data_IF_137624534334
#
_entry.id   IF_137624534334
#
_cell.length_a   1.000
_cell.length_b   1.000
_cell.length_c   1.000
_cell.angle_alpha   90.00
_cell.angle_beta   90.00
_cell.angle_gamma   90.00
#
_symmetry.space_group_name_H-M   'P 1'
#
loop_
_entity.id
_entity.type
_entity.pdbx_description
1 polymer ?
#
# COMPACT_ATOMS: atom_id res chain seq x y z
N UNK A 1 -22.22 -0.89 -13.81
CA UNK A 1 -21.22 -1.78 -12.43
C UNK A 1 -20.43 -1.41 -12.05
N UNK A 2 -20.36 -0.45 -10.70
CA UNK A 2 -19.72 0.24 -10.01
C UNK A 2 -18.32 -0.66 -9.32
N UNK A 3 -17.49 -1.20 -10.34
CA UNK A 3 -16.00 -1.44 -9.83
C UNK A 3 -15.63 -0.88 -8.98
N UNK A 4 -15.93 -1.56 -7.45
CA UNK A 4 -15.51 -1.09 -6.63
C UNK A 4 -13.99 -1.43 -6.32
N UNK A 5 -13.13 0.01 -6.66
CA UNK A 5 -11.63 -0.56 -6.31
C UNK A 5 -11.77 -0.04 -4.92
N UNK A 6 -11.89 -0.27 -4.33
CA UNK A 6 -11.61 -0.13 -2.74
C UNK A 6 -9.82 -0.71 -2.67
N UNK A 7 -8.87 0.10 -3.12
CA UNK A 7 -7.67 -0.43 -2.88
C UNK A 7 -7.11 -0.61 -1.46
N UNK A 8 -7.16 -2.16 -1.66
CA UNK A 8 -6.99 -2.67 -0.44
C UNK A 8 -5.35 -3.02 0.28
N UNK A 9 -5.59 -2.14 1.12
CA UNK A 9 -4.00 -2.60 1.53
C UNK A 9 -4.24 -4.05 1.96
N UNK A 10 -3.99 -5.08 1.80
CA UNK A 10 -4.43 -6.24 2.18
C UNK A 10 -2.66 -6.70 3.25
N UNK A 11 -2.94 -7.13 4.46
CA UNK A 11 -1.67 -7.16 5.15
C UNK A 11 -2.12 -8.89 5.41
N UNK A 12 -0.99 -9.97 5.49
CA UNK A 12 -0.74 -10.59 5.90
C UNK A 12 0.44 -10.96 6.51
N UNK A 13 0.45 -12.41 7.57
CA UNK A 13 1.48 -13.13 8.16
C UNK A 13 1.51 -13.55 7.06
N UNK A 14 3.36 -13.92 6.88
CA UNK A 14 3.97 -14.66 6.37
C UNK A 14 5.01 -15.43 7.29
N UNK A 15 5.90 -16.48 7.27
CA UNK A 15 6.86 -17.21 7.87
C UNK A 15 7.56 -18.29 6.66
N UNK A 16 9.10 -17.88 6.90
CA UNK A 16 10.13 -19.15 6.66
C UNK A 16 11.50 -19.01 6.89
N UNK A 17 12.16 -19.93 6.72
CA UNK A 17 13.53 -19.53 7.10
C UNK A 17 14.65 -18.86 6.51
N UNK A 18 15.55 -18.08 7.00
CA UNK A 18 15.90 -16.72 7.19
C UNK A 18 17.03 -17.21 6.06
N UNK A 19 16.47 -16.50 4.49
CA UNK A 19 17.54 -17.17 3.57
C UNK A 19 19.24 -16.39 3.98
N UNK A 20 19.60 -15.34 4.66
CA UNK A 20 20.26 -14.58 5.19
C UNK A 20 20.59 -14.03 5.95
N UNK A 21 21.58 -14.38 6.59
CA UNK A 21 21.42 -13.32 8.25
C UNK A 21 21.30 -11.91 8.12
N UNK A 22 21.03 -11.46 7.21
CA UNK A 22 20.89 -9.92 6.79
C UNK A 22 19.42 -9.00 7.08
N UNK A 23 18.27 -9.73 7.37
CA UNK A 23 17.29 -9.45 8.43
C UNK A 23 17.67 -8.78 9.46
N UNK A 24 17.10 -7.20 10.04
CA UNK A 24 16.86 -7.14 11.22
C UNK A 24 16.06 -7.47 11.67
N UNK A 25 15.45 -7.78 13.06
CA UNK A 25 13.98 -7.99 13.50
C UNK A 25 13.57 -6.52 13.83
N UNK A 26 11.98 -6.01 13.90
CA UNK A 26 11.33 -4.69 13.77
C UNK A 26 10.94 -4.44 15.57
N UNK A 27 10.91 -5.48 16.15
CA UNK A 27 11.11 -5.25 17.79
C UNK A 27 12.58 -5.08 18.53
N UNK A 28 13.49 -6.06 18.49
CA UNK A 28 14.51 -5.97 19.50
C UNK A 28 15.17 -5.35 18.23
N UNK A 29 15.50 -5.38 16.85
CA UNK A 29 16.94 -4.35 16.55
C UNK A 29 17.98 -5.47 16.42
N UNK A 30 18.02 -6.63 16.79
CA UNK A 30 18.93 -7.74 16.32
C UNK A 30 18.75 -8.00 15.28
N UNK A 31 20.10 -8.79 14.88
CA UNK A 31 19.98 -9.46 13.58
C UNK A 31 18.94 -11.16 13.96
N UNK A 32 18.39 -11.08 12.51
CA UNK A 32 17.97 -12.90 12.51
C UNK A 32 19.15 -13.30 12.20
N UNK A 33 19.68 -14.93 12.50
CA UNK A 33 20.47 -16.08 12.03
C UNK A 33 19.97 -16.63 10.64
N UNK A 34 20.91 -16.88 9.75
CA UNK A 34 20.77 -17.80 8.95
C UNK A 34 20.24 -18.77 9.20
N UNK A 35 18.97 -19.46 8.14
CA UNK A 35 18.25 -20.68 8.45
C UNK A 35 17.31 -20.78 9.64
N UNK A 36 17.33 -19.52 10.16
CA UNK A 36 16.72 -19.10 11.74
C UNK A 36 14.66 -19.18 11.20
N UNK A 37 14.31 -19.68 11.96
CA UNK A 37 12.73 -19.38 11.81
C UNK A 37 12.30 -17.83 11.55
N UNK A 38 11.95 -17.10 10.85
CA UNK A 38 11.25 -15.28 11.27
C UNK A 38 9.94 -15.70 10.61
N UNK A 39 9.05 -14.27 11.22
CA UNK A 39 7.29 -14.13 11.21
C UNK A 39 8.02 -13.08 10.67
N UNK A 40 7.57 -12.48 9.39
CA UNK A 40 7.20 -11.23 8.48
C UNK A 40 5.54 -11.07 8.64
N UNK A 41 5.07 -9.46 8.41
CA UNK A 41 4.23 -8.67 8.42
C UNK A 41 3.90 -7.92 7.59
N UNK A 42 3.40 -8.30 6.38
CA UNK A 42 3.70 -7.88 4.86
C UNK A 42 2.29 -7.50 4.36
N UNK A 43 2.46 -6.16 4.20
CA UNK A 43 1.25 -5.09 3.35
C UNK A 43 1.58 -5.03 1.92
N UNK A 44 0.44 -5.17 1.46
CA UNK A 44 -0.03 -5.15 -0.18
C UNK A 44 -0.67 -4.30 -0.87
N UNK A 45 0.21 -2.93 -1.81
CA UNK A 45 -1.03 -2.02 -2.49
C UNK A 45 -2.20 -2.77 -3.09
N UNK A 46 -2.55 -3.97 -3.15
CA UNK A 46 -3.05 -4.61 -4.62
C UNK A 46 -3.48 -6.00 -4.87
N UNK A 47 -4.91 -6.11 -5.34
CA UNK A 47 -4.89 -7.73 -5.63
C UNK A 47 -3.62 -8.36 -6.62
N UNK A 48 -2.89 -7.50 -7.14
CA UNK A 48 -1.14 -8.44 -7.73
C UNK A 48 -0.26 -8.57 -6.91
N UNK A 49 -0.93 -8.37 -5.28
CA UNK A 49 0.29 -8.82 -4.34
C UNK A 49 1.66 -8.00 -4.33
N UNK A 50 1.65 -6.37 -4.74
CA UNK A 50 2.80 -5.68 -4.99
C UNK A 50 2.65 -5.53 -3.54
N UNK A 51 4.01 -6.48 -3.12
CA UNK A 51 4.79 -5.77 -1.05
C UNK A 51 5.18 -4.71 -1.25
N UNK A 52 4.67 -3.42 -0.70
CA UNK A 52 5.40 -2.55 -0.41
C UNK A 52 6.70 -2.89 1.08
N UNK A 53 6.18 -3.63 1.52
CA UNK A 53 7.14 -3.19 3.02
C UNK A 53 7.32 -5.20 4.01
N UNK A 54 8.11 -5.94 4.16
CA UNK A 54 7.91 -6.63 4.93
C UNK A 54 8.67 -6.50 6.08
N UNK A 55 8.01 -6.70 7.25
CA UNK A 55 9.01 -6.44 8.28
C UNK A 55 9.21 -7.86 8.84
N UNK A 56 10.02 -8.23 9.47
CA UNK A 56 10.54 -9.04 9.83
C UNK A 56 10.42 -9.32 11.25
N UNK A 57 10.86 -9.92 11.90
CA UNK A 57 10.58 -10.66 13.43
C UNK A 57 11.46 -11.88 13.83
N UNK A 58 11.64 -12.01 15.08
CA UNK A 58 12.18 -13.64 16.03
C UNK A 58 10.59 -13.82 16.48
N UNK A 59 10.65 -15.04 16.07
CA UNK A 59 9.22 -15.59 16.67
C UNK A 59 8.57 -14.77 18.44
N UNK A 60 10.05 -15.28 19.26
CA UNK A 60 9.54 -14.79 20.46
C UNK A 60 9.48 -12.87 20.61
N UNK A 61 9.80 -12.37 19.61
CA UNK A 61 9.42 -10.69 19.50
C UNK A 61 8.02 -10.23 18.48
N UNK A 62 7.50 -11.22 17.86
CA UNK A 62 6.19 -10.49 16.88
C UNK A 62 5.08 -10.39 18.01
N UNK A 63 4.08 -9.15 17.94
CA UNK A 63 2.94 -9.47 18.61
C UNK A 63 1.98 -9.60 17.37
N UNK A 64 1.01 -10.73 17.64
CA UNK A 64 -0.37 -10.61 16.93
C UNK A 64 -0.74 -9.08 16.95
N UNK A 65 -1.33 -8.55 16.59
CA UNK A 65 -2.44 -7.67 16.57
C UNK A 65 -3.84 -7.68 16.47
N UNK A 66 -4.55 -6.96 17.33
CA UNK A 66 -5.97 -7.08 17.41
C UNK A 66 -6.69 -7.98 16.01
N UNK A 67 -6.82 -7.02 15.46
CA UNK A 67 -7.37 -7.31 14.05
C UNK A 67 -7.14 -8.84 13.50
N UNK A 68 -6.17 -9.84 13.59
CA UNK A 68 -5.60 -10.83 13.38
C UNK A 68 -6.43 -11.97 14.74
N UNK A 69 -7.40 -11.78 15.63
CA UNK A 69 -7.82 -12.98 16.42
C UNK A 69 -7.82 -13.85 16.18
N UNK A 70 -8.78 -13.75 14.64
CA UNK A 70 -9.19 -14.98 14.02
C UNK A 70 -7.85 -16.04 12.98
N UNK A 71 -6.69 -15.42 12.97
CA UNK A 71 -5.81 -16.06 12.39
C UNK A 71 -5.27 -17.36 12.18
N UNK A 72 -5.52 -17.94 11.40
CA UNK A 72 -5.11 -19.65 11.97
C UNK A 72 -3.33 -19.65 11.71
N UNK A 73 -2.88 -20.86 11.70
CA UNK A 73 -1.74 -21.23 10.90
C UNK A 73 -1.36 -21.52 9.46
N UNK A 74 -2.39 -22.15 9.27
CA UNK A 74 -2.26 -22.21 7.65
C UNK A 74 -2.69 -20.89 6.85
N UNK A 75 -3.12 -20.38 8.09
CA UNK A 75 -3.48 -18.91 6.24
C UNK A 75 -2.10 -18.24 6.32
N UNK A 76 -0.80 -18.62 7.19
CA UNK A 76 -0.11 -18.08 7.11
C UNK A 76 0.51 -18.34 5.87
N UNK A 77 1.33 -17.13 5.23
CA UNK A 77 1.99 -17.20 3.98
C UNK A 77 3.61 -18.06 3.94
N UNK A 78 3.64 -19.04 3.45
CA UNK A 78 5.12 -19.53 3.26
C UNK A 78 4.73 -20.78 4.14
N UNK A 79 3.70 -21.11 4.82
CA UNK A 79 3.55 -22.47 5.72
C UNK A 79 3.66 -23.32 5.29
N UNK A 80 3.41 -23.79 3.96
CA UNK A 80 3.50 -25.25 3.22
C UNK A 80 4.79 -25.33 2.75
N UNK A 81 5.67 -24.89 2.68
CA UNK A 81 7.48 -24.73 2.90
C UNK A 81 7.92 -25.00 3.98
N UNK A 82 7.11 -25.05 5.37
CA UNK A 82 7.95 -25.47 6.59
C UNK A 82 7.29 -26.75 7.16
N UNK A 83 8.48 -27.73 7.66
CA UNK A 83 8.27 -28.41 8.51
C UNK A 83 7.42 -28.16 9.66
N UNK A 84 6.43 -29.74 10.14
CA UNK A 84 5.03 -29.39 11.31
C UNK A 84 6.05 -28.95 12.29
N UNK A 85 7.46 -28.79 12.78
CA UNK A 85 8.01 -28.50 14.14
C UNK A 85 7.87 -26.52 14.03
N UNK A 86 8.12 -26.26 12.78
CA UNK A 86 7.82 -24.73 13.11
C UNK A 86 6.43 -24.23 12.85
N UNK A 87 5.59 -25.03 12.67
CA UNK A 87 4.23 -24.95 12.46
C UNK A 87 3.51 -24.76 14.14
N UNK A 88 4.51 -25.47 14.99
CA UNK A 88 4.25 -25.29 16.66
C UNK A 88 4.56 -24.23 17.19
N UNK A 89 6.32 -24.04 16.57
CA UNK A 89 6.57 -22.75 17.12
C UNK A 89 6.06 -21.44 16.46
N UNK A 90 4.97 -21.23 15.49
CA UNK A 90 4.61 -20.41 14.97
C UNK A 90 3.20 -20.03 15.75
N UNK A 91 2.68 -21.58 16.09
CA UNK A 91 1.22 -21.89 16.63
C UNK A 91 1.44 -20.50 18.29
N UNK A 92 2.82 -21.35 18.90
CA UNK A 92 3.11 -20.92 20.28
C UNK A 92 3.57 -19.58 19.85
N UNK A 93 3.96 -18.54 19.35
CA UNK A 93 4.79 -17.48 19.30
C UNK A 93 3.67 -16.31 18.91
N UNK A 94 2.67 -16.76 17.79
CA UNK A 94 1.21 -15.90 17.49
C UNK A 94 0.48 -16.22 17.92
N UNK A 95 0.03 -17.45 19.49
CA UNK A 95 -1.03 -17.54 19.85
C UNK A 95 -2.34 -17.90 19.39
N UNK A 96 -1.66 -18.70 18.26
CA UNK A 96 -3.30 -18.43 17.22
C UNK A 96 -3.44 -20.50 17.07
N UNK A 97 -4.55 -20.35 16.49
CA UNK A 97 -5.14 -22.21 16.42
C UNK A 97 -4.08 -22.72 14.96
N UNK A 98 -4.50 -23.94 14.98
CA UNK A 98 -3.92 -24.81 13.73
C UNK A 98 -4.83 -24.61 13.29
N UNK A 99 -6.10 -24.60 12.93
CA UNK A 99 -7.13 -24.45 11.47
C UNK A 99 -7.00 -25.46 10.77
N UNK A 100 -7.53 -25.71 9.68
CA UNK A 100 -8.06 -26.83 8.67
C UNK A 100 -6.97 -26.35 7.16
N UNK A 101 -6.48 -27.05 6.84
CA UNK A 101 -5.50 -26.56 5.33
C UNK A 101 -6.93 -26.28 4.13
N UNK A 102 -7.59 -27.01 3.87
CA UNK A 102 -9.06 -26.89 3.31
C UNK A 102 -9.58 -25.58 3.19
N UNK A 103 -9.61 -25.38 5.01
CA UNK A 103 -10.54 -23.79 4.72
C UNK A 103 -9.94 -22.39 5.11
N UNK A 104 -8.75 -22.72 4.70
CA UNK A 104 -7.47 -21.39 4.14
C UNK A 104 -8.57 -20.09 3.83
N UNK A 105 -8.08 -19.50 4.51
CA UNK A 105 -8.48 -17.75 3.49
C UNK A 105 -6.99 -17.28 3.03
N UNK A 106 -6.71 -17.35 1.86
CA UNK A 106 -5.90 -16.53 0.96
C UNK A 106 -5.75 -15.42 1.26
N UNK A 107 -6.36 -14.31 2.07
CA UNK A 107 -6.39 -13.40 2.64
C UNK A 107 -7.23 -13.01 3.77
N UNK A 108 -6.40 -12.46 4.88
CA UNK A 108 -7.07 -12.47 5.96
C UNK A 108 -7.79 -11.03 6.21
N UNK A 109 -9.02 -10.92 6.96
CA UNK A 109 -9.84 -10.11 7.31
C UNK A 109 -9.22 -8.70 6.76
N UNK A 110 -9.84 -7.64 5.45
CA UNK A 110 -9.63 -6.51 5.32
C UNK A 110 -9.73 -5.81 6.09
N UNK A 111 -8.35 -5.05 6.44
CA UNK A 111 -8.00 -4.16 7.33
C UNK A 111 -7.90 -2.84 6.88
N UNK A 112 -8.94 -1.85 7.59
CA UNK A 112 -8.26 -0.38 7.03
C UNK A 112 -7.49 0.15 8.00
N UNK A 113 -6.23 0.06 7.06
CA UNK A 113 -4.65 0.58 7.73
C UNK A 113 -4.67 2.29 8.41
N UNK A 114 -5.49 2.74 7.72
CA UNK A 114 -5.87 3.89 7.75
C UNK A 114 -7.54 4.84 8.02
N UNK A 115 -7.45 5.10 9.53
CA UNK A 115 -9.06 5.94 9.12
C UNK A 115 -8.32 7.38 9.01
N UNK A 116 -7.87 7.44 8.02
CA UNK A 116 -8.21 9.22 7.80
C UNK A 116 -9.16 9.97 6.78
N UNK A 117 -10.46 9.37 7.26
CA UNK A 117 -11.52 9.83 6.46
C UNK A 117 -12.15 10.09 7.83
N UNK A 118 -13.24 10.83 8.16
CA UNK A 118 -14.28 10.57 9.07
C UNK A 118 -15.12 9.27 8.31
N UNK A 119 -15.55 8.25 9.34
CA UNK A 119 -16.68 7.43 9.49
C UNK A 119 -17.64 7.39 8.37
N UNK A 120 -18.09 8.74 8.09
CA UNK A 120 -19.35 8.91 7.19
C UNK A 120 -19.12 8.77 6.16
N UNK A 121 -17.78 8.92 5.34
CA UNK A 121 -17.79 8.98 3.91
C UNK A 121 -17.62 7.56 3.25
N UNK A 122 -17.30 6.47 4.05
CA UNK A 122 -16.65 5.38 3.78
C UNK A 122 -17.35 4.52 2.41
N UNK A 123 -18.56 4.07 2.67
CA UNK A 123 -19.36 4.00 2.20
C UNK A 123 -20.55 4.49 0.45
N UNK A 124 -19.64 5.93 0.23
CA UNK A 124 -19.89 6.20 -1.03
C UNK A 124 -18.53 6.53 -1.75
N UNK A 125 -17.19 6.09 -1.33
CA UNK A 125 -15.88 6.53 -2.11
C UNK A 125 -16.07 5.78 -3.11
N UNK A 126 -15.55 6.29 -4.32
CA UNK A 126 -15.93 6.23 -5.97
C UNK A 126 -14.45 6.12 -6.26
N UNK A 127 -14.18 5.45 -6.85
CA UNK A 127 -12.53 5.24 -7.35
C UNK A 127 -12.58 4.90 -9.10
N UNK A 128 -11.60 4.31 -9.47
CA UNK A 128 -11.27 4.30 -10.90
C UNK A 128 -12.33 3.45 -11.12
N UNK A 129 -13.02 3.76 -12.30
CA UNK A 129 -13.63 2.73 -13.13
C UNK A 129 -12.72 2.15 -14.38
N UNK A 130 -13.82 0.86 -14.41
CA UNK A 130 -12.88 -0.16 -15.13
C UNK A 130 -12.33 0.02 -16.58
N UNK A 131 -12.50 1.45 -17.11
CA UNK A 131 -11.64 2.12 -18.61
C UNK A 131 -10.74 2.80 -17.74
N UNK A 132 -10.98 3.57 -16.99
CA UNK A 132 -9.60 4.14 -16.31
C UNK A 132 -8.79 3.39 -15.66
N UNK A 133 -8.82 2.29 -15.13
CA UNK A 133 -8.21 1.36 -14.77
C UNK A 133 -7.04 0.89 -15.79
N UNK A 134 -7.60 0.46 -16.70
CA UNK A 134 -7.12 0.02 -17.91
C UNK A 134 -6.14 0.68 -18.72
N UNK A 135 -6.60 2.04 -18.58
CA UNK A 135 -5.62 3.37 -18.85
C UNK A 135 -4.18 3.38 -18.14
N UNK A 136 -4.66 3.33 -17.14
CA UNK A 136 -3.48 3.45 -15.88
C UNK A 136 -2.87 2.60 -15.69
N UNK A 137 -2.74 1.00 -16.11
CA UNK A 137 -1.87 -0.51 -16.42
C UNK A 137 -1.01 0.18 -17.41
N UNK A 138 -1.84 0.36 -18.64
CA UNK A 138 -0.77 0.70 -20.05
C UNK A 138 0.03 1.83 -19.76
N UNK A 139 -0.59 2.98 -19.03
CA UNK A 139 0.06 4.05 -18.88
C UNK A 139 1.60 3.89 -18.07
N UNK A 140 0.86 2.97 -17.27
CA UNK A 140 1.91 2.37 -15.80
C UNK A 140 3.38 1.55 -16.90
N UNK A 141 2.85 0.52 -17.95
CA UNK A 141 3.94 -0.26 -18.31
C UNK A 141 5.03 1.17 -19.31
N UNK A 142 4.16 1.54 -20.22
CA UNK A 142 4.73 2.35 -21.13
C UNK A 142 6.01 3.24 -20.22
N UNK A 143 5.43 3.92 -18.99
CA UNK A 143 6.73 4.70 -18.49
C UNK A 143 7.24 4.02 -17.29
N UNK A 144 7.30 2.63 -16.90
CA UNK A 144 7.82 1.77 -16.47
C UNK A 144 9.37 1.75 -17.42
N UNK A 145 9.09 1.79 -18.91
CA UNK A 145 10.51 1.47 -19.49
C UNK A 145 11.03 2.65 -19.71
N UNK A 146 10.67 3.79 -19.82
CA UNK A 146 11.21 5.18 -19.29
C UNK A 146 12.26 5.33 -18.44
N UNK A 147 13.69 5.97 -18.67
CA UNK A 147 14.72 6.48 -17.98
C UNK A 147 14.26 7.11 -16.30
N UNK A 148 14.84 6.82 -15.35
CA UNK A 148 14.96 7.93 -14.18
C UNK A 148 14.56 9.36 -14.92
N UNK A 149 15.64 10.25 -15.97
CA UNK A 149 15.96 11.47 -15.73
C UNK A 149 15.01 11.87 -16.67
N UNK A 150 14.11 10.82 -17.97
CA UNK A 150 12.67 11.35 -18.42
C UNK A 150 11.78 11.18 -17.54
N UNK A 151 11.37 10.66 -16.93
CA UNK A 151 10.36 10.62 -15.75
C UNK A 151 9.94 12.04 -15.15
N UNK A 152 11.50 11.95 -14.54
CA UNK A 152 11.74 13.75 -13.71
C UNK A 152 10.72 14.77 -14.73
N UNK A 153 11.87 14.73 -16.24
CA UNK A 153 11.63 15.75 -16.88
C UNK A 153 10.25 16.20 -17.41
N UNK A 154 9.43 14.76 -17.75
CA UNK A 154 7.50 14.97 -17.30
C UNK A 154 7.48 15.65 -16.24
N UNK A 155 7.25 14.93 -15.24
CA UNK A 155 6.63 15.76 -13.55
C UNK A 155 7.17 16.80 -13.40
N UNK A 156 8.28 17.79 -13.98
CA UNK A 156 8.62 18.70 -13.87
C UNK A 156 7.60 19.57 -15.33
N UNK A 157 7.65 19.46 -16.04
CA UNK A 157 6.91 19.85 -17.64
C UNK A 157 5.39 20.32 -16.66
N UNK A 158 4.96 18.77 -16.03
CA UNK A 158 3.96 19.73 -15.65
C UNK A 158 3.33 19.60 -13.85
N UNK A 159 4.37 20.75 -13.96
CA UNK A 159 4.31 21.08 -11.79
C UNK A 159 4.35 20.04 -10.68
N UNK A 160 4.67 19.01 -11.23
CA UNK A 160 4.37 17.89 -10.74
C UNK A 160 5.66 17.43 -9.58
N UNK A 161 5.11 16.79 -8.72
CA UNK A 161 6.46 16.14 -7.34
C UNK A 161 7.12 15.01 -8.06
N UNK A 162 8.56 15.10 -8.13
CA UNK A 162 9.61 14.80 -8.59
C UNK A 162 10.49 13.35 -7.49
N UNK A 163 9.85 13.84 -6.54
CA UNK A 163 10.36 12.87 -5.17
C UNK A 163 9.83 11.44 -5.13
N UNK A 164 10.80 10.44 -5.16
CA UNK A 164 10.55 8.87 -5.09
C UNK A 164 11.49 8.18 -5.86
N UNK A 165 11.29 6.51 -6.03
CA UNK A 165 11.96 5.61 -7.14
C UNK A 165 11.45 5.73 -8.34
N UNK A 166 11.87 5.07 -9.06
CA UNK A 166 11.67 4.91 -10.43
C UNK A 166 10.21 4.58 -10.52
N UNK A 167 10.09 3.31 -10.12
CA UNK A 167 8.50 2.69 -9.87
C UNK A 167 7.16 3.52 -9.56
N UNK A 168 7.61 4.27 -8.50
CA UNK A 168 6.79 6.00 -8.17
C UNK A 168 6.68 6.77 -8.93
N UNK A 169 7.53 7.14 -9.51
CA UNK A 169 7.55 8.26 -10.77
C UNK A 169 6.63 7.55 -11.83
N UNK A 170 6.76 6.59 -12.32
CA UNK A 170 6.12 5.95 -13.15
C UNK A 170 4.86 5.67 -13.16
N UNK A 171 4.38 5.26 -12.00
CA UNK A 171 3.09 5.05 -11.46
C UNK A 171 2.33 6.94 -11.38
N UNK A 172 2.94 7.81 -10.73
CA UNK A 172 2.78 9.06 -11.26
C UNK A 172 2.27 9.89 -12.34
N UNK A 173 3.46 9.80 -13.48
CA UNK A 173 2.97 10.30 -14.26
C UNK A 173 1.89 9.07 -15.56
N UNK A 174 1.88 8.16 -15.05
CA UNK A 174 0.05 7.16 -15.33
C UNK A 174 -0.94 8.01 -15.00
N UNK A 175 -0.73 8.16 -14.34
CA UNK A 175 -1.96 8.89 -13.00
C UNK A 175 -2.02 10.17 -13.95
N UNK A 176 -1.27 11.25 -13.58
CA UNK A 176 -1.31 12.28 -14.48
C UNK A 176 -1.72 11.99 -15.78
N UNK A 177 -1.43 11.50 -16.47
CA UNK A 177 -1.77 10.90 -18.22
C UNK A 177 -2.96 10.59 -18.34
N UNK A 178 -3.32 10.21 -17.15
CA UNK A 178 -5.37 9.53 -17.32
C UNK A 178 -6.05 10.05 -16.68
N UNK A 179 -5.66 11.18 -15.58
CA UNK A 179 -7.01 12.18 -14.95
C UNK A 179 -6.75 13.23 -15.65
N UNK A 180 -5.03 13.82 -15.85
CA UNK A 180 -5.33 15.02 -16.05
C UNK A 180 -4.06 15.34 -14.66
N UNK A 181 -3.63 16.58 -15.08
CA UNK A 181 -2.46 17.64 -13.72
C UNK A 181 -3.41 18.40 -12.76
N UNK A 182 -3.41 17.58 -11.47
CA UNK A 182 -4.04 18.47 -11.01
C UNK A 182 -2.99 19.67 -9.70
N UNK A 183 -3.34 21.20 -9.86
CA UNK A 183 -2.93 22.03 -9.28
C UNK A 183 -3.03 22.31 -8.28
N UNK A 184 -4.56 22.35 -7.69
CA UNK A 184 -5.00 23.12 -6.56
C UNK A 184 -5.65 22.12 -6.35
N UNK A 185 -6.07 22.37 -4.69
CA UNK A 185 -7.49 21.90 -4.00
C UNK A 185 -8.14 22.73 -4.15
N UNK A 186 -10.00 21.76 -4.35
CA UNK A 186 -10.40 22.54 -4.55
C UNK A 186 -11.30 23.23 -3.38
N UNK A 187 -10.97 23.12 -2.26
CA UNK A 187 -11.20 23.46 -1.06
C UNK A 187 -10.52 24.62 -0.42
N UNK A 188 -9.49 24.64 -0.92
CA UNK A 188 -8.28 25.63 0.16
C UNK A 188 -7.59 25.85 -0.94
N UNK A 189 -7.38 26.05 -2.80
CA UNK A 189 -6.76 26.51 -3.24
C UNK A 189 -5.21 26.08 -3.46
N UNK A 190 -4.58 25.42 -2.09
CA UNK A 190 -3.56 24.91 -1.94
C UNK A 190 -3.10 24.18 -2.92
N UNK A 191 -1.54 23.93 -3.05
CA UNK A 191 -0.64 23.50 -5.00
C UNK A 191 -0.40 21.90 -4.22
N UNK A 192 -0.65 21.39 -3.23
CA UNK A 192 -0.03 20.34 -2.59
C UNK A 192 -0.69 19.35 -2.23
N UNK A 193 -2.07 18.87 -3.24
CA UNK A 193 -2.88 17.42 -3.02
C UNK A 193 -2.41 16.63 -3.22
N UNK A 194 -2.50 15.49 -3.27
CA UNK A 194 -1.15 14.32 -3.00
C UNK A 194 -2.60 13.26 -3.68
N UNK A 195 -2.11 12.30 -4.52
CA UNK A 195 -2.30 11.49 -4.61
C UNK A 195 -2.43 10.27 -4.60
N UNK A 196 -3.33 9.52 -3.48
CA UNK A 196 -3.13 8.26 -2.76
C UNK A 196 -3.36 7.05 -3.37
N UNK A 197 -2.23 6.35 -4.29
CA UNK A 197 -2.92 4.84 -5.17
C UNK A 197 -3.39 3.88 -4.37
N UNK A 198 -3.24 3.80 -2.73
CA UNK A 198 -3.85 3.15 -2.41
C UNK A 198 -5.36 3.58 -1.60
N UNK A 199 -5.92 4.52 -2.14
CA UNK A 199 -7.38 4.56 -1.74
C UNK A 199 -7.71 5.58 -3.18
N UNK A 200 -6.93 5.36 -4.35
CA UNK A 200 -7.72 5.82 -5.45
C UNK A 200 -8.34 7.81 -5.51
N UNK A 201 -7.64 7.93 -4.31
CA UNK A 201 -8.46 9.45 -4.15
C UNK A 201 -6.95 10.53 -3.64
N UNK A 202 -7.72 11.72 -3.67
CA UNK A 202 -6.55 13.11 -3.86
C UNK A 202 -6.97 13.72 -2.04
N UNK A 203 -5.85 13.78 -1.19
CA UNK A 203 -6.00 13.65 -0.18
C UNK A 203 -4.85 15.31 -0.45
N UNK A 204 -5.82 16.35 0.66
CA UNK A 204 -4.63 17.64 0.63
C UNK A 204 -4.31 17.68 1.98
N UNK A 205 -3.16 17.93 2.26
CA UNK A 205 -2.49 17.87 3.56
C UNK A 205 -2.83 19.70 4.48
N UNK A 206 -3.26 20.49 3.86
CA UNK A 206 -3.14 21.84 3.85
C UNK A 206 -1.97 22.40 3.26
N UNK A 207 -1.78 23.85 3.30
CA UNK A 207 -0.15 23.97 2.98
C UNK A 207 0.28 25.33 3.82
N UNK A 208 1.17 25.39 3.74
CA UNK A 208 1.85 26.79 4.57
C UNK A 208 1.65 28.26 3.50
N UNK A 209 0.81 28.89 4.15
CA UNK A 209 0.44 30.40 3.59
C UNK A 209 1.70 31.00 3.99
N UNK A 210 1.70 32.64 3.66
CA UNK A 210 2.66 33.61 3.94
C UNK A 210 3.07 33.66 5.16
N UNK A 211 2.49 33.41 6.33
CA UNK A 211 2.74 33.33 7.88
C UNK A 211 1.80 32.27 8.29
N UNK A 212 0.91 31.81 8.07
CA UNK A 212 0.14 31.12 8.65
C UNK A 212 -0.66 29.11 8.15
N UNK A 213 -0.38 28.40 8.83
CA UNK A 213 -0.85 26.59 8.79
C UNK A 213 -2.03 26.70 8.06
N UNK A 214 -2.16 26.64 6.76
CA UNK A 214 -3.98 26.10 6.55
C UNK A 214 -4.11 24.93 6.67
N UNK A 215 -4.96 24.51 7.54
CA UNK A 215 -5.09 23.35 7.77
C UNK A 215 -6.07 22.69 7.12
N UNK A 216 -6.07 21.89 5.67
CA UNK A 216 -7.40 21.76 4.64
C UNK A 216 -7.64 20.11 5.48
N UNK A 217 -6.91 19.14 5.34
CA UNK A 217 -7.17 17.84 5.27
C UNK A 217 -8.44 17.00 4.81
N UNK A 218 -8.75 17.63 3.69
CA UNK A 218 -9.91 17.31 2.82
C UNK A 218 -9.67 16.32 2.01
N UNK A 219 -10.24 15.32 1.78
CA UNK A 219 -10.23 13.85 0.80
C UNK A 219 -11.52 14.47 -0.52
N UNK A 220 -10.98 13.87 -1.54
CA UNK A 220 -11.28 14.26 -2.82
C UNK A 220 -11.58 13.34 -3.91
N UNK A 221 -12.73 12.32 -4.31
CA UNK A 221 -12.75 11.40 -5.09
C UNK A 221 -12.16 11.95 -6.65
N UNK A 222 -11.78 11.01 -7.60
CA UNK A 222 -11.12 11.61 -8.85
C UNK A 222 -12.35 12.15 -9.94
N UNK A 223 -13.79 12.28 -9.84
CA UNK A 223 -14.29 12.79 -10.40
C UNK A 223 -14.49 14.50 -10.12
N UNK A 224 -14.04 14.73 -8.58
CA UNK A 224 -14.27 15.71 -7.55
C UNK A 224 -13.09 16.89 -8.05
N UNK A 225 -12.14 16.77 -8.71
CA UNK A 225 -11.07 17.28 -9.08
C UNK A 225 -10.76 17.54 -10.97
N UNK A 226 -10.58 18.49 -11.15
CA UNK A 226 -10.86 19.11 -13.02
C UNK A 226 -9.20 18.82 -12.81
N UNK A 227 -8.81 17.80 -13.33
CA UNK A 227 -7.50 18.00 -13.96
C UNK A 227 -7.55 18.90 -15.56
N UNK A 228 -5.92 19.30 -15.50
CA UNK A 228 -5.35 19.96 -17.37
C UNK A 228 -4.78 19.16 -17.89
N UNK A 229 -4.70 19.46 -19.12
CA UNK A 229 -3.80 18.30 -20.00
C UNK A 229 -2.94 18.05 -19.73
N UNK A 230 -2.55 16.62 -19.47
CA UNK A 230 -1.05 16.31 -19.73
C UNK A 230 -0.21 16.64 -20.80
N UNK A 231 1.10 17.08 -20.50
CA UNK A 231 1.92 18.03 -21.46
C UNK A 231 3.23 16.74 -21.41
N UNK A 232 3.28 15.27 -22.66
CA UNK A 232 4.27 15.25 -22.90
C UNK A 232 6.10 16.17 -23.31
#
# INVERSE_FOLDING_TARGET
MTTNFTNFYYDCFCAELAKSGRSQCKACYNPIENDSLRIGYKIYVNEEHSVISTKWYHPKCVVLPEKFTNLKVWDIEGIDDLESKYHKEIKESLKIQQGKKDQRVQHLPKITIRECKPTSKFNQQKTFDKQQWNKFVSYKEEFNNMDYKQLKQLLIKNDSCTFGGKKLLAKRCAILKMIGVVKHCPTCGGNRIRFYFADGQYYCPGYLDDTNWVDCKQWFDVDEIKGYDWIE
#
